data_IF_244844981392
#
_entry.id   IF_244844981392
#
_cell.length_a   1.000
_cell.length_b   1.000
_cell.length_c   1.000
_cell.angle_alpha   90.00
_cell.angle_beta   90.00
_cell.angle_gamma   90.00
#
_symmetry.space_group_name_H-M   'P 1'
#
loop_
_entity.id
_entity.type
_entity.pdbx_description
1 polymer ?
#
# COMPACT_ATOMS: atom_id res chain seq x y z
N UNK A 1 8.85 -5.32 -37.89
CA UNK A 1 10.15 -5.09 -36.82
C UNK A 1 9.21 -5.57 -35.44
N UNK A 2 9.19 -6.53 -35.01
CA UNK A 2 8.26 -7.38 -33.64
C UNK A 2 8.55 -6.43 -32.54
N UNK A 3 8.35 -4.95 -31.83
CA UNK A 3 9.05 -4.67 -30.85
C UNK A 3 9.08 -5.58 -29.91
N UNK A 4 9.99 -5.57 -29.66
CA UNK A 4 10.98 -6.14 -28.11
C UNK A 4 9.85 -5.88 -26.77
N UNK A 5 9.07 -6.71 -26.50
CA UNK A 5 8.85 -5.93 -24.99
C UNK A 5 9.78 -6.01 -23.71
N UNK A 6 9.94 -4.71 -23.70
CA UNK A 6 11.10 -4.86 -22.49
C UNK A 6 10.42 -5.66 -21.01
N UNK A 7 11.18 -6.12 -20.26
CA UNK A 7 10.59 -7.01 -19.53
C UNK A 7 10.19 -5.97 -18.21
N UNK A 8 9.46 -5.66 -17.46
CA UNK A 8 9.18 -5.24 -16.21
C UNK A 8 9.87 -5.50 -15.05
N UNK A 9 10.75 -4.31 -15.01
CA UNK A 9 11.48 -4.67 -13.46
C UNK A 9 11.08 -3.87 -12.11
N UNK A 10 10.83 -4.32 -10.89
CA UNK A 10 10.27 -4.05 -10.00
C UNK A 10 11.34 -2.80 -9.11
N UNK A 11 11.30 -1.90 -8.74
CA UNK A 11 12.07 -1.14 -7.83
C UNK A 11 13.05 -1.81 -6.47
N UNK A 12 12.73 -2.59 -6.04
CA UNK A 12 12.60 -3.07 -5.31
C UNK A 12 13.47 -4.67 -5.66
N UNK A 13 13.64 -4.77 -7.18
CA UNK A 13 14.02 -6.17 -7.58
C UNK A 13 15.70 -6.46 -7.10
N UNK A 14 15.63 -7.46 -6.46
CA UNK A 14 17.23 -8.04 -5.92
C UNK A 14 17.07 -7.57 -4.21
N UNK A 15 15.88 -7.41 -3.51
CA UNK A 15 15.52 -6.80 -2.31
C UNK A 15 15.05 -8.44 -1.28
N UNK A 16 14.65 -9.53 -1.88
CA UNK A 16 13.46 -10.16 -1.24
C UNK A 16 14.55 -10.84 -0.37
N UNK A 17 15.78 -10.94 -0.88
CA UNK A 17 16.74 -11.78 0.46
C UNK A 17 16.99 -10.95 1.68
N UNK A 18 17.22 -9.85 1.36
CA UNK A 18 17.61 -8.98 2.57
C UNK A 18 16.17 -8.84 3.16
N UNK A 19 15.22 -8.46 2.70
CA UNK A 19 13.65 -8.64 3.84
C UNK A 19 13.51 -9.84 4.46
N UNK A 20 13.70 -11.19 3.90
CA UNK A 20 14.02 -12.69 4.71
C UNK A 20 15.21 -13.29 5.63
N UNK A 21 15.74 -12.12 5.97
CA UNK A 21 17.03 -12.11 6.79
C UNK A 21 16.38 -11.10 8.21
N UNK A 22 15.12 -10.52 8.18
CA UNK A 22 14.31 -9.47 9.32
C UNK A 22 13.87 -10.87 9.98
N UNK A 23 13.84 -10.38 11.09
CA UNK A 23 13.32 -11.48 12.25
C UNK A 23 11.87 -11.59 12.13
N UNK A 24 11.59 -12.44 12.63
CA UNK A 24 9.76 -13.08 12.41
C UNK A 24 8.72 -12.25 13.16
N UNK A 25 9.17 -11.05 13.97
CA UNK A 25 8.12 -9.91 14.38
C UNK A 25 8.46 -8.90 13.57
N UNK A 26 8.66 -9.18 12.00
CA UNK A 26 8.76 -7.76 10.85
C UNK A 26 9.41 -8.57 9.65
N UNK A 27 8.06 -8.73 9.27
CA UNK A 27 8.22 -9.39 7.85
C UNK A 27 7.69 -8.49 6.56
N UNK A 28 8.24 -8.30 5.77
CA UNK A 28 7.99 -6.97 4.94
C UNK A 28 8.30 -7.87 3.49
N UNK A 29 7.56 -7.65 2.45
CA UNK A 29 6.83 -8.39 1.23
C UNK A 29 6.46 -7.41 0.06
N UNK A 30 7.64 -7.34 -0.79
CA UNK A 30 7.07 -6.85 -1.96
C UNK A 30 6.04 -7.10 -2.51
N UNK A 31 5.19 -6.15 -3.02
CA UNK A 31 4.03 -6.85 -4.05
C UNK A 31 4.53 -6.17 -5.33
N UNK A 32 5.12 -6.53 -6.40
CA UNK A 32 5.49 -5.94 -7.35
C UNK A 32 4.18 -5.81 -8.57
N UNK A 33 4.15 -4.74 -9.70
CA UNK A 33 3.45 -4.66 -10.61
C UNK A 33 1.89 -4.44 -10.24
N UNK A 34 1.42 -4.33 -8.80
CA UNK A 34 -0.37 -3.92 -8.62
C UNK A 34 -0.30 -2.94 -9.14
N UNK A 35 -1.94 -2.97 -10.44
CA UNK A 35 -2.59 -2.40 -10.89
C UNK A 35 -2.62 -1.24 -10.06
N UNK A 36 -2.41 0.17 -10.74
CA UNK A 36 -3.21 1.05 -10.07
C UNK A 36 -3.81 2.07 -11.09
N UNK A 37 -4.83 2.62 -10.37
CA UNK A 37 -5.61 3.81 -11.14
C UNK A 37 -6.09 5.13 -10.43
N UNK A 38 -5.28 6.22 -10.07
CA UNK A 38 -5.99 7.58 -9.87
C UNK A 38 -7.66 7.78 -10.66
N UNK A 39 -8.58 7.55 -9.65
CA UNK A 39 -9.35 8.00 -10.06
C UNK A 39 -10.52 9.39 -9.65
N UNK A 40 -10.68 10.53 -10.55
CA UNK A 40 -11.42 11.85 -9.52
C UNK A 40 -12.91 11.89 -10.06
N UNK A 41 -13.62 12.13 -9.63
CA UNK A 41 -14.94 11.73 -9.75
C UNK A 41 -15.77 13.26 -8.94
N UNK A 42 -16.55 13.97 -9.49
CA UNK A 42 -17.81 15.10 -8.68
C UNK A 42 -18.23 14.08 -7.70
N UNK A 43 -18.08 13.80 -6.71
CA UNK A 43 -19.33 13.17 -5.69
C UNK A 43 -20.83 14.33 -5.63
N UNK A 44 -21.14 15.42 -6.17
CA UNK A 44 -22.11 16.22 -5.75
C UNK A 44 -22.49 16.82 -7.12
N UNK A 45 -22.18 16.41 -8.21
CA UNK A 45 -22.60 16.69 -9.07
C UNK A 45 -23.89 15.89 -10.07
N UNK A 46 -24.73 16.81 -10.75
CA UNK A 46 -25.85 15.88 -10.96
C UNK A 46 -26.27 14.70 -11.78
N UNK A 47 -24.87 13.95 -12.10
CA UNK A 47 -25.07 12.15 -12.34
C UNK A 47 -24.04 11.48 -11.01
N UNK A 48 -23.50 12.34 -10.34
CA UNK A 48 -22.53 11.70 -9.01
C UNK A 48 -22.82 10.09 -8.82
N UNK A 49 -24.34 10.11 -8.08
CA UNK A 49 -25.21 9.19 -8.03
C UNK A 49 -24.63 7.83 -8.81
N UNK A 50 -25.05 8.01 -10.01
CA UNK A 50 -25.27 6.72 -11.08
C UNK A 50 -23.79 6.34 -11.61
N UNK A 51 -22.70 7.20 -11.55
CA UNK A 51 -21.95 7.15 -11.94
C UNK A 51 -20.81 6.53 -10.43
N UNK A 52 -21.24 6.98 -9.47
CA UNK A 52 -20.41 6.38 -8.34
C UNK A 52 -20.95 4.77 -8.27
N UNK A 53 -22.18 4.47 -8.60
CA UNK A 53 -22.93 3.48 -8.36
C UNK A 53 -22.35 2.54 -9.71
N UNK A 54 -22.27 3.11 -10.67
CA UNK A 54 -21.70 2.17 -12.09
C UNK A 54 -20.49 1.78 -11.45
N UNK A 55 -19.33 2.77 -10.98
CA UNK A 55 -18.27 2.19 -10.44
C UNK A 55 -18.01 1.26 -9.35
N UNK A 56 -18.80 1.31 -8.65
CA UNK A 56 -19.04 0.15 -7.25
C UNK A 56 -19.57 -0.93 -7.89
N UNK A 57 -20.49 -0.98 -8.76
CA UNK A 57 -20.46 -2.82 -10.00
C UNK A 57 -19.61 -2.86 -10.21
N UNK A 58 -18.65 -1.70 -11.25
CA UNK A 58 -17.71 -2.60 -12.17
C UNK A 58 -16.64 -3.25 -10.81
N UNK A 59 -16.33 -1.93 -9.63
CA UNK A 59 -15.02 -2.61 -8.88
C UNK A 59 -15.61 -3.73 -8.31
N UNK A 60 -16.83 -4.17 -7.23
CA UNK A 60 -17.45 -4.68 -6.73
C UNK A 60 -17.15 -4.19 -5.08
N UNK A 61 -17.35 -3.44 -4.95
CA UNK A 61 -16.89 -2.64 -4.04
C UNK A 61 -17.44 -0.66 -4.15
N UNK A 62 -18.09 -0.18 -2.95
CA UNK A 62 -18.17 1.27 -2.98
C UNK A 62 -17.11 2.00 -3.02
N UNK A 63 -17.10 3.13 -3.56
CA UNK A 63 -16.19 4.39 -3.59
C UNK A 63 -16.30 4.83 -1.87
N UNK A 64 -15.05 4.76 -0.88
CA UNK A 64 -15.00 5.64 0.74
C UNK A 64 -15.41 6.63 0.70
N UNK A 65 -16.05 7.27 0.90
CA UNK A 65 -16.60 8.79 1.29
C UNK A 65 -15.93 9.46 2.26
N UNK A 66 -15.89 8.57 3.42
CA UNK A 66 -15.10 9.39 4.70
C UNK A 66 -13.88 9.49 4.26
N UNK A 67 -13.18 10.64 4.82
CA UNK A 67 -11.95 10.67 4.89
C UNK A 67 -11.05 9.60 5.87
N UNK A 68 -9.93 9.66 4.98
CA UNK A 68 -8.64 8.65 5.62
C UNK A 68 -9.21 7.37 5.42
N UNK A 69 -9.97 6.69 4.78
CA UNK A 69 -10.40 5.06 4.89
C UNK A 69 -10.18 4.79 3.35
N UNK A 70 -10.14 2.96 3.65
CA UNK A 70 -10.15 2.31 2.10
C UNK A 70 -11.11 1.35 2.77
N UNK A 71 -11.79 0.52 1.61
CA UNK A 71 -12.59 -0.59 1.08
C UNK A 71 -11.51 -1.61 0.42
N UNK A 72 -12.06 -2.70 0.72
CA UNK A 72 -11.40 -3.92 -0.43
C UNK A 72 -12.57 -5.00 -0.25
N UNK A 73 -13.12 -4.87 -1.91
CA UNK A 73 -13.80 -5.94 -2.63
C UNK A 73 -13.00 -6.95 -3.31
N UNK A 74 -13.26 -8.37 -4.12
CA UNK A 74 -13.21 -9.06 -4.92
C UNK A 74 -11.82 -9.05 -5.67
N UNK A 75 -11.77 -8.26 -6.38
CA UNK A 75 -10.77 -8.00 -7.69
C UNK A 75 -10.21 -6.50 -7.17
N UNK A 76 -10.28 -5.58 -6.33
CA UNK A 76 -9.91 -4.33 -6.29
C UNK A 76 -9.83 -3.73 -4.46
N UNK A 77 -9.02 -2.86 -4.82
CA UNK A 77 -9.12 -2.04 -3.55
C UNK A 77 -9.47 -0.40 -3.93
N UNK A 78 -10.07 0.44 -3.26
CA UNK A 78 -10.15 1.52 -3.18
C UNK A 78 -10.11 2.76 -1.91
N UNK A 79 -8.59 3.38 -1.98
CA UNK A 79 -8.50 4.00 -1.17
C UNK A 79 -8.67 5.21 -1.41
N UNK A 80 -9.33 6.68 -0.10
CA UNK A 80 -9.89 7.39 -0.49
C UNK A 80 -8.41 8.56 0.14
N UNK A 81 -8.44 9.91 -1.26
CA UNK A 81 -7.29 10.21 -1.21
C UNK A 81 -7.71 11.49 -0.80
N UNK A 82 -8.75 11.91 -1.50
CA UNK A 82 -9.58 13.05 -1.22
C UNK A 82 -10.87 13.41 -1.22
N UNK A 83 -11.69 14.60 -1.61
CA UNK A 83 -13.19 14.65 -1.70
C UNK A 83 -13.34 14.32 -2.92
N UNK A 84 -12.65 14.10 -3.57
CA UNK A 84 -12.93 13.68 -5.12
C UNK A 84 -11.81 12.83 -5.87
N UNK A 85 -10.99 12.01 -5.38
CA UNK A 85 -10.19 11.65 -5.64
C UNK A 85 -9.93 10.24 -4.83
N UNK A 86 -9.67 9.24 -5.84
CA UNK A 86 -9.49 8.23 -5.04
C UNK A 86 -8.24 6.85 -5.74
N UNK A 87 -7.64 5.90 -4.81
CA UNK A 87 -6.70 5.77 -5.45
C UNK A 87 -7.23 3.79 -5.50
N UNK A 88 -7.49 3.49 -6.78
CA UNK A 88 -8.00 2.22 -7.25
C UNK A 88 -6.83 1.41 -7.47
N UNK A 89 -6.71 0.09 -6.59
CA UNK A 89 -5.51 -0.89 -7.00
C UNK A 89 -5.84 -2.14 -7.48
N UNK A 90 -5.13 -3.02 -8.16
CA UNK A 90 -5.87 -4.25 -8.91
C UNK A 90 -4.50 -5.34 -8.46
N UNK A 91 -4.35 -6.62 -7.85
CA UNK A 91 -3.23 -7.17 -8.06
C UNK A 91 -3.89 -8.68 -9.16
N UNK A 92 -4.76 -8.04 -9.47
CA UNK A 92 -5.34 -9.14 -10.53
C UNK A 92 -6.01 -8.71 -11.91
N UNK A 93 -5.66 -7.13 -12.14
CA UNK A 93 -5.98 -6.64 -13.37
C UNK A 93 -4.07 -6.36 -13.82
N UNK A 94 -4.36 -6.33 -14.96
CA UNK A 94 -3.54 -5.43 -15.74
C UNK A 94 -3.78 -3.75 -15.57
N UNK A 95 -2.39 -2.91 -16.25
CA UNK A 95 -2.63 -1.66 -15.96
C UNK A 95 -3.65 -1.07 -17.07
N UNK A 96 -3.44 -1.30 -17.98
CA UNK A 96 -4.73 -1.38 -19.19
C UNK A 96 -5.84 -1.71 -19.06
N UNK A 97 -6.37 -2.88 -18.67
CA UNK A 97 -7.63 -3.42 -18.33
C UNK A 97 -8.21 -2.81 -17.20
N UNK A 98 -7.43 -2.24 -15.92
CA UNK A 98 -8.11 -1.50 -14.84
C UNK A 98 -8.10 0.12 -15.32
N UNK A 99 -7.71 0.58 -16.27
CA UNK A 99 -7.24 1.82 -16.80
C UNK A 99 -9.09 2.36 -17.88
N UNK A 100 -9.02 1.19 -18.75
CA UNK A 100 -10.11 0.87 -19.72
C UNK A 100 -11.38 0.24 -19.07
N UNK A 101 -11.29 -0.36 -18.34
CA UNK A 101 -12.58 -0.78 -17.44
C UNK A 101 -13.15 0.47 -16.67
N UNK A 102 -12.47 1.08 -16.32
CA UNK A 102 -12.68 2.73 -15.14
C UNK A 102 -13.37 3.90 -16.14
N UNK A 103 -12.41 3.92 -17.23
CA UNK A 103 -12.38 5.00 -18.07
C UNK A 103 -14.02 4.85 -19.07
N UNK A 104 -14.20 3.81 -19.43
CA UNK A 104 -15.36 2.70 -19.79
C UNK A 104 -16.70 3.12 -19.44
N UNK A 105 -15.88 3.27 -18.02
CA UNK A 105 -17.09 3.18 -16.59
C UNK A 105 -17.72 4.85 -16.41
N UNK A 106 -16.57 5.73 -16.49
CA UNK A 106 -17.12 6.94 -15.66
C UNK A 106 -17.56 7.98 -16.76
N UNK A 107 -16.46 7.44 -18.51
CA UNK A 107 -16.76 8.46 -19.27
C UNK A 107 -16.36 9.74 -19.27
N UNK A 108 -17.40 10.73 -19.49
CA UNK A 108 -16.78 11.85 -19.23
C UNK A 108 -17.05 12.90 -17.65
N UNK A 109 -17.86 11.80 -16.90
CA UNK A 109 -18.00 12.55 -15.54
C UNK A 109 -16.99 12.18 -14.49
N UNK A 110 -15.83 11.92 -15.14
CA UNK A 110 -14.75 11.72 -14.34
C UNK A 110 -13.35 11.76 -14.94
N UNK A 111 -11.92 11.42 -14.47
CA UNK A 111 -11.16 11.51 -14.92
C UNK A 111 -10.74 9.90 -14.48
N UNK A 112 -9.71 8.77 -15.42
CA UNK A 112 -9.04 8.17 -14.50
C UNK A 112 -7.92 8.16 -15.69
N UNK A 113 -7.03 8.05 -14.44
CA UNK A 113 -5.46 8.05 -14.91
C UNK A 113 -4.55 6.55 -14.12
N UNK A 114 -3.82 6.05 -14.89
CA UNK A 114 -2.97 4.58 -14.98
C UNK A 114 -2.03 5.50 -14.10
N UNK A 115 -1.83 5.03 -12.82
CA UNK A 115 -0.38 5.68 -12.23
C UNK A 115 0.45 3.66 -11.47
N UNK A 116 0.06 2.87 -12.34
CA UNK A 116 0.73 1.41 -11.61
C UNK A 116 2.07 1.57 -11.66
N UNK A 117 2.79 2.31 -12.50
CA UNK A 117 4.33 2.87 -12.67
C UNK A 117 4.64 3.32 -11.71
N UNK A 118 4.12 4.41 -11.06
CA UNK A 118 4.24 5.72 -10.12
C UNK A 118 4.42 5.27 -8.72
N UNK A 119 4.22 4.00 -7.86
CA UNK A 119 3.97 3.22 -6.70
C UNK A 119 4.00 1.94 -6.68
N UNK A 120 5.58 1.82 -5.58
CA UNK A 120 5.67 0.03 -5.34
C UNK A 120 4.64 -0.20 -4.00
N UNK A 121 4.22 -1.13 -3.85
CA UNK A 121 3.60 -1.88 -2.83
C UNK A 121 4.58 -2.92 -1.83
N UNK A 122 4.53 -2.55 -0.78
CA UNK A 122 4.73 -3.01 0.46
C UNK A 122 4.10 -3.72 1.49
N UNK A 123 3.50 -4.96 1.50
CA UNK A 123 3.15 -5.70 2.96
C UNK A 123 3.62 -5.80 3.66
N UNK A 124 3.31 -5.35 5.23
CA UNK A 124 4.27 -5.56 6.71
C UNK A 124 3.74 -6.49 7.37
N UNK A 125 4.26 -7.76 7.87
CA UNK A 125 3.71 -8.07 9.09
C UNK A 125 4.62 -8.89 10.49
N UNK A 126 3.78 -8.76 11.68
CA UNK A 126 4.20 -9.46 12.64
C UNK A 126 4.11 -8.59 13.85
N UNK A 127 4.79 -9.20 14.78
CA UNK A 127 4.31 -8.42 16.32
C UNK A 127 4.74 -7.08 16.23
N UNK A 128 6.33 -6.46 15.80
CA UNK A 128 6.88 -5.67 16.08
C UNK A 128 6.95 -4.41 14.97
N UNK A 129 5.82 -4.64 13.82
CA UNK A 129 5.56 -3.89 12.70
C UNK A 129 5.24 -2.42 12.93
N UNK A 130 4.18 -2.38 14.34
CA UNK A 130 3.58 -1.16 14.53
C UNK A 130 5.11 -0.33 15.05
N UNK A 131 5.69 -0.87 16.26
CA UNK A 131 6.61 -0.30 16.68
C UNK A 131 7.82 0.39 15.63
N UNK A 132 8.13 -0.77 14.71
CA UNK A 132 8.89 0.17 13.68
C UNK A 132 8.33 1.05 12.68
N UNK A 133 7.22 0.82 12.31
CA UNK A 133 6.11 1.92 11.85
C UNK A 133 6.63 3.25 12.56
N UNK A 134 6.62 3.03 14.25
CA UNK A 134 6.50 4.12 15.00
C UNK A 134 7.49 5.04 14.80
N UNK A 135 8.40 4.71 14.80
CA UNK A 135 10.00 4.97 14.67
C UNK A 135 9.96 6.27 13.57
N UNK A 136 9.34 6.13 12.40
CA UNK A 136 9.39 7.32 11.34
C UNK A 136 8.27 7.79 11.07
N UNK A 137 7.15 7.26 11.52
CA UNK A 137 5.60 7.74 11.42
C UNK A 137 5.23 8.61 12.70
N UNK A 138 4.38 10.40 12.13
CA UNK A 138 4.40 10.65 13.37
C UNK A 138 2.59 10.56 13.45
N UNK A 139 2.09 9.52 13.07
CA UNK A 139 0.67 8.71 13.05
C UNK A 139 0.58 8.20 14.85
N UNK A 140 -0.40 8.30 15.36
CA UNK A 140 -0.62 7.29 16.33
C UNK A 140 -1.70 6.13 15.51
N UNK A 141 -0.93 5.02 15.52
CA UNK A 141 -0.77 3.67 15.12
C UNK A 141 -1.82 3.15 16.50
N UNK A 142 -2.15 3.44 16.55
CA UNK A 142 -2.85 2.36 17.97
C UNK A 142 -4.03 1.94 17.00
N UNK A 143 -4.21 0.75 17.21
CA UNK A 143 -5.66 0.10 16.42
C UNK A 143 -6.60 0.96 16.92
N UNK A 144 -6.76 1.21 18.00
CA UNK A 144 -8.29 2.33 18.55
C UNK A 144 -8.26 2.96 17.85
N UNK A 145 -7.88 3.95 16.94
CA UNK A 145 -6.86 4.92 16.25
C UNK A 145 -6.89 5.09 15.03
N UNK A 146 -6.10 4.07 14.33
CA UNK A 146 -5.64 3.40 13.11
C UNK A 146 -6.20 1.96 12.40
N UNK A 147 -7.15 1.58 12.49
CA UNK A 147 -7.90 0.09 12.81
C UNK A 147 -8.34 -0.34 11.31
N UNK A 148 -8.30 -1.50 11.42
CA UNK A 148 -8.79 -1.80 9.81
C UNK A 148 -9.91 -1.41 9.02
N UNK A 149 -9.69 -0.78 8.13
CA UNK A 149 -10.22 0.47 6.60
C UNK A 149 -9.84 1.52 7.09
N UNK A 150 -8.46 1.96 7.86
CA UNK A 150 -8.06 3.42 7.86
C UNK A 150 -6.63 3.17 6.72
N UNK A 151 -6.95 4.42 6.26
CA UNK A 151 -5.89 4.75 5.38
C UNK A 151 -5.37 6.44 5.80
N UNK A 152 -4.27 6.36 5.56
CA UNK A 152 -3.31 8.06 5.60
C UNK A 152 -2.31 8.08 4.75
N UNK A 153 -2.73 9.32 4.03
CA UNK A 153 -1.26 9.92 3.43
C UNK A 153 -0.54 10.81 4.53
N UNK A 154 0.76 9.91 4.46
CA UNK A 154 1.80 10.52 5.62
C UNK A 154 3.18 10.17 4.92
N UNK A 155 4.28 9.97 6.22
CA UNK A 155 5.71 10.10 5.61
C UNK A 155 6.00 8.87 6.78
N UNK A 156 6.45 7.48 5.91
CA UNK A 156 7.70 7.11 6.72
C UNK A 156 9.22 7.50 6.30
N UNK A 157 10.18 7.94 7.49
CA UNK A 157 11.24 8.70 7.76
C UNK A 157 11.16 9.75 7.05
N UNK A 158 11.63 9.91 5.62
CA UNK A 158 11.79 10.79 4.40
C UNK A 158 10.97 10.31 2.97
N UNK A 159 9.92 9.38 2.47
CA UNK A 159 9.40 9.06 1.84
C UNK A 159 7.96 9.29 2.30
N UNK A 160 7.38 9.75 1.38
CA UNK A 160 6.11 9.57 1.87
C UNK A 160 5.43 8.53 1.07
N UNK A 161 4.14 8.10 1.96
CA UNK A 161 3.22 6.64 1.41
C UNK A 161 2.02 7.25 1.75
N UNK A 162 1.31 6.27 1.19
CA UNK A 162 0.32 5.77 1.64
C UNK A 162 -0.26 4.57 2.26
N UNK A 163 -0.44 4.71 3.71
CA UNK A 163 -0.31 4.06 4.69
C UNK A 163 -1.70 3.01 5.18
N UNK A 164 -1.89 1.93 5.01
CA UNK A 164 -3.26 1.09 5.26
C UNK A 164 -3.16 0.34 6.46
N UNK A 165 -4.29 0.20 7.23
CA UNK A 165 -4.33 -0.71 8.55
C UNK A 165 -5.27 -1.81 8.13
N UNK A 166 -4.64 -3.23 8.38
CA UNK A 166 -5.18 -4.39 7.85
C UNK A 166 -5.98 -4.95 8.77
N UNK A 167 -5.52 -4.95 9.92
CA UNK A 167 -6.09 -5.90 10.68
C UNK A 167 -6.13 -4.68 12.11
N UNK A 168 -6.89 -5.48 13.29
CA UNK A 168 -7.49 -5.08 14.10
C UNK A 168 -6.51 -5.18 15.39
N UNK A 169 -4.99 -5.73 15.19
CA UNK A 169 -4.47 -5.89 16.35
C UNK A 169 -2.99 -4.92 16.14
N UNK A 170 -3.03 -4.04 14.86
CA UNK A 170 -1.95 -3.08 14.71
C UNK A 170 -0.76 -4.40 14.15
N UNK A 171 -0.87 -5.20 13.35
CA UNK A 171 0.31 -6.32 13.21
C UNK A 171 0.49 -6.54 11.61
N UNK A 172 -0.46 -5.88 10.85
CA UNK A 172 -0.92 -5.96 9.35
C UNK A 172 -0.64 -4.51 8.91
N UNK A 173 -0.05 -4.32 8.05
CA UNK A 173 0.25 -2.86 7.09
C UNK A 173 0.52 -3.47 6.09
N UNK A 174 -0.40 -2.01 5.17
CA UNK A 174 0.07 -2.05 3.47
C UNK A 174 0.96 -0.97 3.09
N UNK A 175 1.87 -0.86 2.56
CA UNK A 175 2.72 0.95 2.09
C UNK A 175 2.91 0.75 1.01
N UNK A 176 2.12 1.92 0.75
CA UNK A 176 2.70 2.33 -1.20
C UNK A 176 3.29 3.09 -0.87
N UNK A 177 4.36 3.18 -1.82
CA UNK A 177 5.60 3.93 -1.80
C UNK A 177 6.03 4.56 -3.02
N UNK A 178 6.08 6.12 -3.45
CA UNK A 178 6.54 5.83 -4.72
C UNK A 178 7.42 5.38 -4.92
N UNK A 179 8.08 4.66 -6.36
CA UNK A 179 8.78 4.00 -6.83
C UNK A 179 10.35 4.44 -7.04
N UNK A 180 10.60 6.27 -6.69
CA UNK A 180 11.77 6.50 -6.75
C UNK A 180 11.93 6.71 -5.23
N UNK A 181 11.69 6.50 -4.42
CA UNK A 181 11.58 6.69 -3.13
C UNK A 181 11.79 4.53 -2.40
N UNK A 182 11.30 3.53 -3.42
CA UNK A 182 11.48 2.19 -2.94
C UNK A 182 11.84 1.70 -2.20
N UNK A 183 13.79 2.04 -2.78
CA UNK A 183 15.02 1.59 -2.42
C UNK A 183 15.22 2.32 -0.86
N UNK A 184 14.86 3.79 -0.68
CA UNK A 184 15.16 4.53 0.47
C UNK A 184 14.19 3.59 1.64
N UNK A 185 13.48 3.65 1.54
CA UNK A 185 11.65 3.18 2.47
C UNK A 185 12.05 2.00 2.78
N UNK A 186 12.89 0.97 1.56
CA UNK A 186 13.35 -0.83 1.93
C UNK A 186 14.44 -0.70 2.89
N UNK A 187 15.90 0.34 2.55
CA UNK A 187 16.52 0.59 3.25
C UNK A 187 16.61 0.63 4.60
N UNK A 188 15.37 1.80 5.01
CA UNK A 188 15.09 2.40 6.53
C UNK A 188 14.16 1.02 7.34
N UNK A 189 13.27 0.53 6.61
CA UNK A 189 12.87 -0.74 7.22
C UNK A 189 13.78 -1.46 7.95
N UNK A 190 14.92 -1.97 7.08
CA UNK A 190 15.41 -2.78 7.57
C UNK A 190 16.15 -2.19 8.58
N UNK A 191 17.00 -1.01 8.51
CA UNK A 191 17.46 -0.48 9.80
C UNK A 191 16.51 -0.33 11.06
N UNK A 192 15.68 0.10 10.55
CA UNK A 192 14.24 0.48 12.13
C UNK A 192 14.06 -1.17 12.69
N UNK A 193 13.81 -2.22 11.47
CA UNK A 193 14.10 -3.09 12.05
C UNK A 193 15.30 -4.15 13.38
N UNK A 194 16.16 -3.39 13.10
CA UNK A 194 17.46 -3.84 13.65
C UNK A 194 17.47 -4.27 15.42
N UNK A 195 16.79 -3.19 15.88
CA UNK A 195 16.56 -3.24 17.34
C UNK A 195 15.49 -4.87 17.66
N UNK A 196 14.60 -5.73 16.72
CA UNK A 196 14.50 -6.91 16.69
C UNK A 196 15.21 -8.09 16.67
N UNK A 197 16.24 -7.50 15.91
CA UNK A 197 17.01 -8.41 15.26
C UNK A 197 17.74 -9.17 16.80
N UNK A 198 17.38 -10.70 17.51
CA UNK A 198 18.01 -10.84 18.91
C UNK A 198 19.10 -11.57 18.61
N UNK A 199 20.24 -10.98 19.48
CA UNK A 199 22.07 -11.64 19.07
C UNK A 199 21.73 -12.53 19.83
N UNK A 200 21.26 -13.95 18.78
CA UNK A 200 21.52 -14.90 19.16
C UNK A 200 22.80 -16.06 19.74
N UNK A 201 23.74 -14.39 20.38
CA UNK A 201 24.80 -14.85 20.43
C UNK A 201 25.60 -14.36 22.05
N UNK A 202 24.56 -14.28 23.01
CA UNK A 202 24.78 -14.25 24.55
C UNK A 202 24.71 -15.81 25.07
N UNK A 203 25.14 -17.21 24.76
CA UNK A 203 25.50 -18.18 25.52
C UNK A 203 25.98 -17.36 26.42
N UNK A 204 25.78 -17.52 27.44
CA UNK A 204 26.73 -17.20 29.06
C UNK A 204 27.39 -17.92 29.12
N UNK A 205 28.51 -18.54 28.71
CA UNK A 205 29.41 -19.87 29.51
C UNK A 205 30.22 -19.84 30.64
N UNK A 206 29.24 -19.36 31.71
CA UNK A 206 30.43 -18.69 33.50
C UNK A 206 29.48 -18.42 34.10
N UNK A 207 28.73 -19.57 35.12
CA UNK A 207 28.58 -19.88 36.07
C UNK A 207 28.40 -21.10 36.67
N UNK A 208 29.53 -21.64 36.67
CA UNK A 208 29.95 -23.17 37.69
C UNK A 208 30.80 -22.79 38.25
N UNK A 209 31.00 -22.94 39.50
CA UNK A 209 31.83 -23.12 40.66
C UNK A 209 31.27 -22.95 42.03
#
# INVERSE_FOLDING_TARGET
MTAETLARTSPLHGWSERFAALPDGVQVVAEPFVAMADLRLDPVGPAAGAVSGAVAAHLGVALPTTPNTWVRGDTASVIWLGPHEWLVTSPFATPEDLDAGLRGTVGDAGVVIDVSAQRTTLSLRGAHVRDVLATGCALDLHPRVFGPGSAAQTTLGLAGVVLLALDDTGTHYQVLVRSSFARYLAAWLLDAATEYCTDTSTTDPGRGA
#
